data_IF_060513551986
#
_entry.id   IF_060513551986
#
_cell.length_a   1.000
_cell.length_b   1.000
_cell.length_c   1.000
_cell.angle_alpha   90.00
_cell.angle_beta   90.00
_cell.angle_gamma   90.00
#
_symmetry.space_group_name_H-M   'P 1'
#
loop_
_entity.id
_entity.type
_entity.pdbx_description
1 polymer ?
#
# COMPACT_ATOMS: atom_id res chain seq x y z
N UNK A 1 10.90 5.83 -21.36
CA UNK A 1 10.14 5.58 -20.17
C UNK A 1 8.33 5.30 -20.88
N UNK A 2 7.82 4.85 -19.31
CA UNK A 2 6.41 4.39 -20.03
C UNK A 2 5.82 5.57 -20.50
N UNK A 3 5.22 6.01 -21.02
CA UNK A 3 4.32 7.39 -21.75
C UNK A 3 2.98 7.05 -20.76
N UNK A 4 2.74 8.62 -20.10
CA UNK A 4 1.91 8.82 -19.69
C UNK A 4 0.67 8.87 -20.00
N UNK A 5 -0.63 8.00 -19.85
CA UNK A 5 -1.96 7.56 -20.53
C UNK A 5 -2.33 9.45 -19.98
N UNK A 6 -2.75 9.70 -21.71
CA UNK A 6 -3.81 10.92 -21.92
C UNK A 6 -4.79 10.90 -20.69
N UNK A 7 -4.54 12.21 -19.86
CA UNK A 7 -5.93 12.29 -18.58
C UNK A 7 -7.01 11.77 -18.45
N UNK A 8 -7.66 11.20 -17.83
CA UNK A 8 -9.15 11.14 -18.31
C UNK A 8 -9.58 12.51 -18.19
N UNK A 9 -10.87 12.42 -18.83
CA UNK A 9 -11.79 13.41 -19.70
C UNK A 9 -12.59 14.25 -18.48
N UNK A 10 -12.59 13.62 -17.33
CA UNK A 10 -12.97 14.50 -15.93
C UNK A 10 -12.46 13.52 -15.20
N UNK A 11 -12.33 14.50 -14.06
CA UNK A 11 -11.85 14.17 -12.63
C UNK A 11 -12.59 12.88 -12.27
N UNK A 12 -12.65 11.97 -11.69
CA UNK A 12 -13.70 11.13 -10.83
C UNK A 12 -14.37 12.29 -9.60
N UNK A 13 -15.75 11.75 -9.33
CA UNK A 13 -15.95 12.82 -8.28
C UNK A 13 -15.60 12.22 -6.49
N UNK A 14 -15.55 10.51 -7.00
CA UNK A 14 -14.08 10.44 -5.78
C UNK A 14 -13.07 9.28 -6.33
N UNK A 15 -12.03 9.08 -5.56
CA UNK A 15 -11.37 8.34 -6.06
C UNK A 15 -11.96 6.60 -6.11
N UNK A 16 -11.97 5.52 -7.05
CA UNK A 16 -12.63 3.98 -6.71
C UNK A 16 -12.07 3.65 -5.80
N UNK A 17 -13.31 3.22 -5.11
CA UNK A 17 -12.62 1.81 -3.90
C UNK A 17 -12.85 0.59 -4.44
N UNK A 18 -14.24 0.30 -5.43
CA UNK A 18 -14.55 -0.78 -5.99
C UNK A 18 -14.29 -0.65 -7.25
N UNK A 19 -14.79 -2.09 -7.75
CA UNK A 19 -14.31 -2.33 -9.41
C UNK A 19 -15.63 -1.59 -10.38
N UNK A 20 -17.07 -1.91 -10.12
CA UNK A 20 -18.24 -1.30 -10.62
C UNK A 20 -18.02 0.28 -10.53
N UNK A 21 -17.00 1.04 -9.30
CA UNK A 21 -16.81 2.44 -9.80
C UNK A 21 -15.68 2.76 -10.89
N UNK A 22 -14.68 1.75 -11.09
CA UNK A 22 -13.59 1.57 -11.51
C UNK A 22 -14.15 1.55 -13.30
N UNK A 23 -15.13 0.62 -13.03
CA UNK A 23 -16.19 0.03 -14.71
C UNK A 23 -16.72 1.68 -15.11
N UNK A 24 -17.63 2.35 -14.10
CA UNK A 24 -18.14 3.34 -14.25
C UNK A 24 -17.00 5.09 -14.74
N UNK A 25 -15.98 4.84 -14.51
CA UNK A 25 -15.09 5.43 -15.29
C UNK A 25 -14.27 4.83 -16.23
N UNK A 26 -14.66 3.73 -16.64
CA UNK A 26 -14.06 3.33 -17.62
C UNK A 26 -12.97 2.51 -18.15
N UNK A 27 -12.62 2.31 -16.72
CA UNK A 27 -11.16 1.65 -16.23
C UNK A 27 -10.83 0.37 -16.15
N UNK A 28 -9.98 -0.37 -17.01
CA UNK A 28 -10.02 -1.76 -17.01
C UNK A 28 -8.84 -2.78 -15.33
N UNK A 29 -8.44 -1.21 -15.27
CA UNK A 29 -7.04 -1.47 -14.11
C UNK A 29 -6.69 -0.03 -13.87
N UNK A 30 -6.33 -0.36 -12.71
CA UNK A 30 -5.82 1.05 -11.70
C UNK A 30 -4.21 0.79 -12.34
N UNK A 31 -3.73 2.47 -12.70
CA UNK A 31 -2.48 2.15 -12.60
C UNK A 31 -1.45 1.59 -11.13
N UNK A 32 -2.16 2.70 -10.07
CA UNK A 32 -1.49 3.17 -8.86
C UNK A 32 -2.55 2.79 -7.31
N UNK A 33 -2.33 1.11 -6.99
CA UNK A 33 -3.46 1.33 -5.63
C UNK A 33 -2.99 1.81 -4.46
N UNK A 34 -3.64 2.46 -3.94
CA UNK A 34 -3.24 3.31 -2.16
C UNK A 34 -4.08 1.87 -1.65
N UNK A 35 -3.44 1.57 -0.54
CA UNK A 35 -3.72 1.31 0.66
C UNK A 35 -3.56 1.76 2.05
N UNK A 36 -4.94 2.25 2.37
CA UNK A 36 -4.64 3.01 3.80
C UNK A 36 -5.30 1.98 5.15
N UNK A 37 -4.96 2.50 6.05
CA UNK A 37 -5.43 1.88 7.78
C UNK A 37 -6.11 3.09 8.17
N UNK A 38 -6.86 3.56 7.39
CA UNK A 38 -7.82 4.73 7.73
C UNK A 38 -9.13 4.53 6.68
N UNK A 39 -10.24 4.92 7.11
CA UNK A 39 -10.75 4.86 6.15
C UNK A 39 -10.83 5.97 5.29
N UNK A 40 -11.21 5.90 4.01
CA UNK A 40 -11.19 6.82 2.88
C UNK A 40 -11.86 7.93 3.21
N UNK A 41 -11.28 9.23 3.69
CA UNK A 41 -12.13 10.48 3.19
C UNK A 41 -11.33 11.15 1.73
N UNK A 42 -12.06 12.04 1.16
CA UNK A 42 -11.41 12.15 0.29
C UNK A 42 -11.58 14.22 0.60
N UNK A 43 -10.84 14.26 1.69
CA UNK A 43 -9.93 15.34 2.16
C UNK A 43 -8.66 15.71 2.29
N UNK A 44 -8.03 16.91 2.01
CA UNK A 44 -6.79 16.77 1.80
C UNK A 44 -5.98 16.79 3.37
N UNK A 45 -6.52 16.73 4.28
CA UNK A 45 -6.33 16.53 5.58
C UNK A 45 -5.98 15.20 5.61
N UNK A 46 -6.60 13.91 4.49
CA UNK A 46 -5.87 12.49 4.92
C UNK A 46 -5.56 12.54 3.87
N UNK A 47 -4.10 11.61 3.93
CA UNK A 47 -2.61 11.88 3.06
C UNK A 47 -2.82 11.05 2.04
N UNK A 48 -3.51 9.66 1.84
CA UNK A 48 -3.65 9.12 0.69
C UNK A 48 -4.59 9.96 -0.09
N UNK A 49 -6.20 10.84 0.03
CA UNK A 49 -6.48 11.81 -0.50
C UNK A 49 -5.66 12.50 -1.22
N UNK A 50 -4.87 13.12 -0.64
CA UNK A 50 -3.71 14.34 -1.30
C UNK A 50 -2.99 13.62 -2.16
N UNK A 51 -2.36 12.34 -2.08
CA UNK A 51 -1.77 11.77 -2.65
C UNK A 51 -2.09 11.40 -4.03
N UNK A 52 -3.96 10.46 -3.28
CA UNK A 52 -4.85 10.18 -4.86
C UNK A 52 -4.30 11.18 -6.07
N UNK A 53 -5.24 12.43 -5.40
CA UNK A 53 -5.75 13.74 -6.18
C UNK A 53 -4.69 14.19 -6.97
N UNK A 54 -2.89 14.43 -6.31
CA UNK A 54 -2.14 14.50 -7.04
C UNK A 54 -1.55 13.78 -8.05
N UNK A 55 -1.25 12.28 -7.85
CA UNK A 55 -1.52 11.55 -9.03
C UNK A 55 -2.81 11.20 -10.17
N UNK A 56 -3.71 11.53 -9.76
CA UNK A 56 -5.11 11.41 -11.03
C UNK A 56 -4.70 12.92 -11.69
N UNK A 57 -4.16 13.68 -10.79
CA UNK A 57 -3.97 15.20 -11.57
C UNK A 57 -3.21 15.11 -12.82
N UNK A 58 -2.24 13.91 -12.43
CA UNK A 58 -0.90 13.83 -13.37
C UNK A 58 -1.18 12.79 -14.76
N UNK A 59 -2.28 12.55 -14.44
CA UNK A 59 -3.13 11.54 -15.40
C UNK A 59 -3.53 10.18 -15.16
N UNK A 60 -2.58 9.99 -13.92
CA UNK A 60 -2.88 7.99 -13.49
C UNK A 60 -4.09 7.79 -13.11
N UNK A 61 -4.22 6.66 -13.19
CA UNK A 61 -5.58 5.60 -12.55
C UNK A 61 -4.87 5.61 -11.31
N UNK A 62 -5.93 6.24 -10.13
CA UNK A 62 -5.56 5.94 -8.98
C UNK A 62 -6.93 5.35 -7.96
N UNK A 63 -6.82 3.88 -7.19
CA UNK A 63 -8.14 3.44 -6.71
C UNK A 63 -7.51 3.00 -5.15
N UNK A 64 -7.80 3.78 -4.27
CA UNK A 64 -8.08 3.18 -2.81
C UNK A 64 -8.35 2.44 -2.28
N UNK A 65 -7.73 0.98 -1.49
CA UNK A 65 -8.37 0.47 -0.54
C UNK A 65 -8.07 0.89 0.79
N UNK A 66 -9.38 1.06 1.57
CA UNK A 66 -9.45 1.85 2.96
C UNK A 66 -9.51 0.60 3.80
N UNK A 67 -9.11 0.16 4.89
CA UNK A 67 -8.77 -0.38 6.03
C UNK A 67 -9.34 -2.00 5.54
N UNK A 68 -8.61 -2.37 4.42
CA UNK A 68 -8.67 -4.15 4.03
C UNK A 68 -8.60 -4.90 5.58
N UNK A 69 -9.60 -5.75 5.33
CA UNK A 69 -9.46 -6.83 6.00
C UNK A 69 -8.07 -7.68 5.99
N UNK A 70 -6.61 -7.49 6.86
CA UNK A 70 -5.75 -8.14 6.93
C UNK A 70 -5.77 -9.96 7.45
N UNK A 71 -6.64 -10.36 7.42
CA UNK A 71 -6.72 -11.40 8.07
C UNK A 71 -6.63 -12.45 6.70
N UNK A 72 -7.04 -12.24 5.75
CA UNK A 72 -7.24 -12.48 4.49
C UNK A 72 -6.39 -11.58 3.14
N UNK A 73 -5.88 -12.02 2.05
CA UNK A 73 -5.11 -11.35 1.28
C UNK A 73 -6.01 -10.87 0.18
N UNK A 74 -7.61 -11.32 -0.16
CA UNK A 74 -8.43 -10.93 -1.32
C UNK A 74 -8.38 -9.35 -1.26
N UNK A 75 -8.73 -9.02 0.03
CA UNK A 75 -9.55 -7.33 0.14
C UNK A 75 -8.18 -6.51 -0.36
N UNK A 76 -6.95 -7.26 -0.91
CA UNK A 76 -5.78 -6.69 -1.55
C UNK A 76 -6.38 -6.75 -2.93
N UNK A 77 -6.86 -7.73 -3.46
CA UNK A 77 -6.91 -7.77 -4.95
C UNK A 77 -8.45 -7.35 -5.02
N UNK A 78 -9.53 -6.36 -4.38
CA UNK A 78 -10.58 -6.16 -4.31
C UNK A 78 -10.86 -4.86 -6.02
N UNK A 79 -9.28 -4.33 -6.20
CA UNK A 79 -9.25 -3.18 -7.39
C UNK A 79 -8.78 -4.08 -8.63
N UNK A 80 -8.21 -5.20 -7.94
CA UNK A 80 -7.28 -6.09 -9.44
C UNK A 80 -5.84 -5.89 -9.27
N UNK A 81 -5.01 -6.31 -10.03
CA UNK A 81 -3.92 -5.99 -9.72
C UNK A 81 -2.94 -4.54 -10.18
N UNK A 82 -2.53 -3.68 -9.72
CA UNK A 82 -2.27 -2.35 -10.26
C UNK A 82 -1.20 -2.72 -11.55
N UNK A 83 -0.89 -1.30 -12.55
CA UNK A 83 -0.21 -1.73 -13.53
C UNK A 83 1.41 -1.45 -13.03
N UNK A 84 1.58 -0.53 -12.07
CA UNK A 84 2.48 0.32 -11.25
C UNK A 84 3.21 -0.51 -10.10
N UNK A 85 1.96 -0.07 -9.20
CA UNK A 85 2.71 -0.26 -7.94
C UNK A 85 1.18 -0.47 -6.87
N UNK A 86 1.56 -0.51 -5.85
CA UNK A 86 0.82 -0.46 -4.28
C UNK A 86 1.30 0.78 -3.70
N UNK A 87 0.65 1.59 -2.82
CA UNK A 87 1.19 2.83 -2.31
C UNK A 87 0.68 2.45 -0.90
N UNK A 88 1.49 2.14 -0.02
CA UNK A 88 0.79 1.25 1.57
C UNK A 88 1.17 2.62 2.77
N UNK A 89 0.03 2.77 3.60
CA UNK A 89 -0.15 3.20 4.39
C UNK A 89 -0.55 3.10 5.93
N UNK A 90 0.13 3.08 7.29
CA UNK A 90 -0.84 2.68 8.32
C UNK A 90 -1.83 3.84 8.14
N UNK A 91 -2.09 4.67 7.81
CA UNK A 91 -3.21 6.07 7.92
C UNK A 91 -2.59 7.65 7.80
N UNK A 92 -2.98 8.35 8.88
CA UNK A 92 -2.88 9.18 9.57
C UNK A 92 -2.17 9.18 10.97
N UNK A 93 -2.42 8.77 11.59
CA UNK A 93 -1.81 8.11 13.15
C UNK A 93 -1.18 6.79 12.69
N UNK A 94 -0.08 6.99 13.35
CA UNK A 94 0.10 5.25 13.72
C UNK A 94 -0.60 4.21 14.37
N UNK A 95 -0.88 3.18 13.63
CA UNK A 95 -1.39 1.72 13.73
C UNK A 95 -1.42 1.28 15.47
N UNK A 96 -0.12 1.32 16.08
CA UNK A 96 -0.05 1.09 17.27
C UNK A 96 -0.66 2.37 18.20
N UNK A 97 -0.14 3.41 17.63
CA UNK A 97 -1.11 4.87 18.53
C UNK A 97 -3.51 4.03 18.32
N UNK A 98 -3.15 4.48 16.63
CA UNK A 98 -4.67 3.90 17.19
C UNK A 98 -4.90 2.51 17.74
N UNK A 99 -4.83 1.83 17.85
CA UNK A 99 -5.24 0.57 19.13
C UNK A 99 -4.32 0.37 20.14
N UNK A 100 -3.40 0.84 20.42
CA UNK A 100 -3.16 1.25 22.30
C UNK A 100 -3.34 2.62 22.84
N UNK A 101 -3.64 2.58 23.74
CA UNK A 101 -3.28 3.83 24.78
C UNK A 101 -1.79 3.60 25.11
N UNK A 102 -1.44 4.90 26.00
CA UNK A 102 -0.04 5.45 26.70
C UNK A 102 0.47 4.24 26.93
N UNK A 103 -0.86 3.62 28.32
CA UNK A 103 -0.49 2.48 28.91
C UNK A 103 -0.66 0.97 28.26
N UNK A 104 -0.28 0.96 26.91
CA UNK A 104 -0.42 -0.70 25.75
C UNK A 104 -1.82 -1.57 26.41
N UNK A 105 -2.94 -0.45 26.89
CA UNK A 105 -4.35 -1.09 26.72
C UNK A 105 -4.93 -0.89 25.43
N UNK A 106 -5.52 -1.85 24.70
CA UNK A 106 -6.65 -1.68 23.79
C UNK A 106 -7.76 -0.52 23.87
N UNK A 107 -7.41 0.61 22.65
CA UNK A 107 -8.69 1.19 22.47
C UNK A 107 -10.28 0.94 22.56
N UNK A 108 -10.89 1.48 22.92
CA UNK A 108 -12.31 1.01 22.21
C UNK A 108 -13.04 1.70 21.37
N UNK A 109 -12.42 3.22 20.73
CA UNK A 109 -12.40 3.91 19.58
C UNK A 109 -11.14 4.14 18.02
N UNK A 110 -11.42 4.62 17.38
CA UNK A 110 -10.69 4.64 16.45
C UNK A 110 -11.50 5.65 15.59
N UNK A 111 -11.20 7.18 15.57
CA UNK A 111 -11.23 8.31 15.21
C UNK A 111 -11.33 8.23 13.62
N UNK A 112 -10.44 7.31 13.10
CA UNK A 112 -10.21 7.20 11.53
C UNK A 112 -11.17 6.00 11.21
N UNK A 113 -11.22 5.24 11.85
CA UNK A 113 -12.43 4.12 11.55
C UNK A 113 -13.62 4.22 11.53
N UNK A 114 -13.90 3.91 10.38
CA UNK A 114 -15.99 3.84 10.01
C UNK A 114 -16.53 3.71 11.37
N UNK A 115 -17.17 4.56 11.17
CA UNK A 115 -18.44 4.94 12.51
C UNK A 115 -17.50 5.13 13.67
N UNK A 116 -16.11 5.56 14.17
CA UNK A 116 -15.31 5.35 15.40
C UNK A 116 -14.76 4.17 15.79
N UNK A 117 -15.18 2.95 14.91
CA UNK A 117 -14.83 1.25 15.22
C UNK A 117 -13.17 1.06 15.77
N UNK A 118 -13.32 0.36 17.02
CA UNK A 118 -11.59 -0.24 16.64
C UNK A 118 -11.60 -1.09 16.29
N UNK A 119 -9.85 -1.62 16.15
CA UNK A 119 -9.92 -3.17 15.74
C UNK A 119 -10.23 -3.27 13.75
N UNK A 120 -10.39 -2.31 13.23
CA UNK A 120 -10.42 -2.36 11.99
C UNK A 120 -9.03 -2.09 10.92
N UNK A 121 -7.73 -1.93 11.68
CA UNK A 121 -6.42 -1.94 11.68
C UNK A 121 -5.95 -2.71 12.51
N UNK A 122 -4.57 -3.64 11.91
CA UNK A 122 -3.70 -4.19 12.68
C UNK A 122 -2.58 -3.33 13.30
N UNK A 123 -1.56 -4.19 13.65
CA UNK A 123 -0.92 -2.95 15.05
C UNK A 123 0.20 -3.45 13.48
N UNK A 124 1.26 -2.27 13.33
CA UNK A 124 2.01 -1.54 12.39
C UNK A 124 1.53 -2.47 10.55
N UNK A 125 0.62 -1.40 10.72
CA UNK A 125 -0.28 -1.37 9.57
C UNK A 125 -0.17 -1.65 8.14
N UNK A 126 1.04 -0.60 8.23
CA UNK A 126 2.26 -0.49 6.73
C UNK A 126 2.93 -2.34 6.28
N UNK A 127 3.14 -2.76 7.71
CA UNK A 127 4.14 -3.86 7.30
C UNK A 127 3.05 -4.83 6.76
N UNK A 128 2.50 -5.09 7.72
CA UNK A 128 1.10 -5.97 7.38
C UNK A 128 0.64 -6.09 6.13
N UNK A 129 0.23 -5.05 5.63
CA UNK A 129 -0.79 -4.98 4.37
C UNK A 129 0.55 -4.90 3.36
N UNK A 130 1.47 -4.57 3.72
CA UNK A 130 2.39 -4.89 2.50
C UNK A 130 2.53 -6.45 2.37
N UNK A 131 2.65 -7.08 3.65
CA UNK A 131 3.19 -8.56 3.16
C UNK A 131 1.48 -9.49 2.33
N UNK A 132 0.55 -8.52 3.07
CA UNK A 132 -0.80 -9.06 2.10
C UNK A 132 -0.97 -8.73 0.88
N UNK A 133 -0.50 -7.35 0.38
CA UNK A 133 -0.02 -6.46 -1.05
C UNK A 133 0.63 -7.55 -1.71
N UNK A 134 1.68 -8.37 -1.37
CA UNK A 134 2.65 -9.08 -2.20
C UNK A 134 2.03 -10.77 -2.21
N UNK A 135 1.00 -11.05 -0.93
CA UNK A 135 0.33 -12.36 -1.50
C UNK A 135 -1.09 -12.30 -2.35
N UNK A 136 -1.48 -10.99 -2.25
CA UNK A 136 -2.83 -11.01 -3.37
C UNK A 136 -2.18 -10.81 -4.87
N UNK A 137 -1.51 -10.06 -5.04
CA UNK A 137 -0.33 -9.78 -6.52
C UNK A 137 1.24 -9.95 -6.03
N UNK A 138 1.36 -10.90 -6.73
CA UNK A 138 3.14 -11.19 -5.88
C UNK A 138 3.54 -10.30 -7.71
N UNK A 139 4.99 -9.96 -7.37
CA UNK A 139 5.68 -9.66 -8.14
C UNK A 139 5.18 -7.94 -8.89
N UNK A 140 4.20 -7.71 -7.75
CA UNK A 140 4.12 -6.04 -8.01
C UNK A 140 4.74 -4.84 -7.06
N UNK A 141 5.25 -4.30 -7.44
CA UNK A 141 6.01 -3.65 -6.75
C UNK A 141 5.49 -2.68 -5.66
N UNK A 142 6.08 -2.53 -4.16
CA UNK A 142 5.72 -1.63 -3.19
C UNK A 142 6.03 -0.57 -2.75
N UNK A 143 5.30 1.03 -2.70
CA UNK A 143 6.07 1.47 -2.00
C UNK A 143 5.05 1.88 -0.34
N UNK A 144 6.23 2.40 0.66
CA UNK A 144 5.97 2.34 1.68
C UNK A 144 6.01 3.80 2.52
N UNK A 145 4.54 4.75 3.07
CA UNK A 145 4.79 6.00 3.43
C UNK A 145 3.98 6.66 4.16
N UNK A 146 4.03 7.50 4.89
CA UNK A 146 2.95 8.25 6.30
C UNK A 146 4.03 7.60 7.57
N UNK A 147 3.55 8.42 8.20
CA UNK A 147 4.63 8.48 9.89
C UNK A 147 4.75 7.52 10.93
N UNK A 148 4.27 5.99 10.00
CA UNK A 148 4.58 4.75 10.11
C UNK A 148 5.60 4.09 9.83
N UNK A 149 6.10 4.55 8.46
CA UNK A 149 7.19 4.10 7.74
C UNK A 149 8.92 3.78 8.68
N UNK A 150 8.69 4.64 9.90
CA UNK A 150 10.05 4.49 10.58
C UNK A 150 10.59 3.23 11.17
N UNK A 151 11.33 2.44 10.66
CA UNK A 151 12.28 1.40 11.47
C UNK A 151 11.73 0.08 11.76
N UNK A 152 12.28 -1.00 10.52
CA UNK A 152 11.83 -2.60 10.91
C UNK A 152 12.36 -2.61 12.36
N UNK A 153 11.98 -2.96 13.27
CA UNK A 153 12.63 -3.51 14.49
C UNK A 153 13.63 -4.60 14.61
N UNK A 154 14.45 -5.00 15.23
CA UNK A 154 15.97 -5.45 15.11
C UNK A 154 15.41 -7.19 14.45
N UNK A 155 14.33 -7.84 14.30
CA UNK A 155 13.92 -9.03 13.43
C UNK A 155 13.74 -8.87 12.15
N UNK A 156 14.07 -7.87 11.54
CA UNK A 156 13.71 -7.48 10.16
C UNK A 156 15.39 -7.77 9.40
N UNK A 157 16.31 -7.50 9.78
CA UNK A 157 17.35 -7.58 9.57
C UNK A 157 18.12 -8.63 9.04
N UNK A 158 17.31 -10.06 10.05
CA UNK A 158 18.48 -11.14 10.52
C UNK A 158 18.38 -11.84 8.90
N UNK A 159 17.29 -12.16 7.97
CA UNK A 159 16.95 -12.65 6.87
C UNK A 159 17.69 -12.27 5.25
N UNK A 160 18.62 -11.62 5.18
CA UNK A 160 19.03 -11.27 4.25
C UNK A 160 20.53 -11.34 4.48
N UNK A 161 20.87 -12.80 4.72
CA UNK A 161 22.46 -13.08 4.31
C UNK A 161 22.77 -14.39 3.59
N UNK A 162 22.40 -14.24 2.49
CA UNK A 162 22.15 -15.84 1.50
C UNK A 162 22.33 -15.74 0.40
N UNK A 163 22.94 -14.58 -0.49
CA UNK A 163 23.73 -14.57 -1.75
C UNK A 163 25.18 -14.16 -1.75
N UNK A 164 26.02 -15.55 -1.94
CA UNK A 164 27.36 -15.57 -1.81
C UNK A 164 27.23 -15.49 -3.27
N UNK A 165 27.93 -14.54 -3.90
CA UNK A 165 28.50 -13.97 -5.02
C UNK A 165 29.35 -15.37 -5.35
N UNK A 166 28.70 -15.88 -7.06
CA UNK A 166 29.35 -16.44 -8.19
C UNK A 166 30.45 -16.07 -8.86
N UNK A 167 31.66 -16.93 -9.22
CA UNK A 167 32.17 -16.41 -10.13
C UNK A 167 33.33 -15.75 -10.49
N UNK A 168 34.51 -15.59 -9.36
CA UNK A 168 35.26 -15.64 -10.72
C UNK A 168 36.13 -16.00 -11.86
N UNK A 169 36.68 -15.27 -12.95
CA UNK A 169 37.04 -15.82 -13.62
C UNK A 169 38.25 -15.60 -13.94
N UNK A 170 39.26 -16.64 -14.79
CA UNK A 170 40.60 -16.03 -15.02
C UNK A 170 41.30 -17.19 -14.17
N UNK A 171 41.95 -17.85 -14.88
CA UNK A 171 43.48 -18.23 -14.78
C UNK A 171 43.03 -20.17 -15.37
N UNK A 172 43.13 -20.36 -16.41
CA UNK A 172 44.84 -20.31 -17.51
C UNK A 172 45.05 -21.90 -16.65
N UNK A 173 45.26 -22.94 -17.68
CA UNK A 173 45.22 -24.34 -18.00
C UNK A 173 46.94 -24.15 -19.00
N UNK A 174 47.91 -24.49 -18.68
CA UNK A 174 48.38 -25.43 -19.36
C UNK A 174 50.15 -25.23 -18.50
N UNK A 175 50.70 -26.86 -18.21
CA UNK A 175 52.23 -27.59 -18.51
C UNK A 175 52.08 -28.85 -17.80
N UNK A 176 52.29 -30.13 -18.06
CA UNK A 176 52.69 -31.30 -17.74
C UNK A 176 52.00 -32.22 -18.06
#
# INVERSE_FOLDING_TARGET
MPSIPAAPAAAAPFLPMSRPEMAALGWDACDIVLVSGDAYVDHPAFGVALVGRLLERHGWRVGVIAQPDWRDAGDFAALGRPRLFFGITGGNVDSMIANLSANKRRRRSDDFSPGGRAGLRPDRAAIVYANRAREACPGVPIVLGGLAGGHPGPAGLARRRGFRRARRLSAGRGYG
#
